data_IF_384261988127
#
_entry.id   IF_384261988127
#
_cell.length_a   1.000
_cell.length_b   1.000
_cell.length_c   1.000
_cell.angle_alpha   90.00
_cell.angle_beta   90.00
_cell.angle_gamma   90.00
#
_symmetry.space_group_name_H-M   'P 1'
#
loop_
_entity.id
_entity.type
_entity.pdbx_description
1 polymer ?
#
# COMPACT_ATOMS: atom_id res chain seq x y z
N UNK A 1 -3.28 -58.31 29.04
CA UNK A 1 -2.71 -56.77 29.16
C UNK A 1 -2.65 -56.37 27.72
N UNK A 2 -4.00 -55.72 27.69
CA UNK A 2 -4.25 -54.75 26.81
C UNK A 2 -3.24 -53.59 26.87
N UNK A 3 -2.14 -53.33 25.87
CA UNK A 3 -1.57 -51.95 25.48
C UNK A 3 -2.36 -50.76 24.68
N UNK A 4 -2.77 -49.59 25.38
CA UNK A 4 -3.49 -48.71 24.90
C UNK A 4 -2.84 -47.96 24.01
N UNK A 5 -2.85 -48.12 22.30
CA UNK A 5 -1.73 -47.07 21.63
C UNK A 5 -2.60 -45.78 21.83
N UNK A 6 -1.90 -44.74 22.25
CA UNK A 6 -2.01 -43.52 22.37
C UNK A 6 -1.49 -42.98 21.01
N UNK A 7 -2.75 -42.75 20.15
CA UNK A 7 -2.55 -41.91 19.24
C UNK A 7 -2.26 -40.50 19.41
N UNK A 8 -1.10 -39.97 19.81
CA UNK A 8 -1.10 -38.45 19.70
C UNK A 8 -1.47 -38.30 17.79
N UNK A 9 -2.50 -37.33 17.81
CA UNK A 9 -2.70 -36.85 16.62
C UNK A 9 -1.78 -35.21 16.55
N UNK A 10 -0.59 -35.65 16.09
CA UNK A 10 -0.53 -34.01 16.24
C UNK A 10 -0.97 -33.28 14.86
N UNK A 11 -1.93 -32.31 15.16
CA UNK A 11 -2.41 -31.51 14.59
C UNK A 11 -1.19 -30.28 14.09
N UNK A 12 -0.88 -30.36 12.93
CA UNK A 12 0.02 -29.70 12.46
C UNK A 12 -1.14 -28.17 11.51
N UNK A 13 -0.77 -26.91 12.47
CA UNK A 13 -1.26 -25.41 12.46
C UNK A 13 -0.59 -25.79 11.45
N UNK A 14 -1.65 -25.28 9.94
CA UNK A 14 -0.98 -24.83 8.85
C UNK A 14 -1.43 -23.43 9.25
N UNK A 15 0.20 -22.24 9.25
CA UNK A 15 0.04 -21.04 9.38
C UNK A 15 -0.05 -20.63 8.07
N UNK A 16 -1.07 -19.76 8.08
CA UNK A 16 -1.49 -19.06 7.07
C UNK A 16 -0.69 -18.09 6.60
N UNK A 17 0.15 -18.05 6.12
CA UNK A 17 1.17 -16.85 5.78
C UNK A 17 0.20 -15.66 5.13
N UNK A 18 -0.03 -14.86 5.40
CA UNK A 18 -0.85 -13.93 4.78
C UNK A 18 -0.44 -13.27 4.06
N UNK A 19 -0.47 -13.85 2.10
CA UNK A 19 0.56 -12.90 1.00
C UNK A 19 -0.23 -11.48 1.19
N UNK A 20 1.33 -11.13 1.28
CA UNK A 20 0.73 -9.35 1.18
C UNK A 20 0.16 -8.94 -0.01
N UNK A 21 -0.85 -8.30 -0.52
CA UNK A 21 -1.34 -7.86 -1.79
C UNK A 21 -0.47 -7.38 -2.91
N UNK A 22 -0.56 -7.43 -4.01
CA UNK A 22 0.38 -6.60 -4.28
C UNK A 22 -0.10 -5.40 -4.75
N UNK A 23 0.88 -4.09 -4.56
CA UNK A 23 0.89 -3.13 -4.55
C UNK A 23 0.73 -2.99 -6.21
N UNK A 24 0.57 -3.27 -7.26
CA UNK A 24 0.35 -2.32 -8.51
C UNK A 24 -1.17 -3.28 -8.71
N UNK A 25 -1.29 -4.03 -8.30
CA UNK A 25 -2.87 -4.42 -8.08
C UNK A 25 -3.74 -3.59 -7.37
N UNK A 26 -3.19 -3.51 -6.06
CA UNK A 26 -3.99 -2.31 -5.20
C UNK A 26 -4.09 -0.95 -5.98
N UNK A 27 -3.42 -0.47 -6.56
CA UNK A 27 -3.16 0.94 -7.45
C UNK A 27 -4.25 0.77 -7.99
N UNK A 28 -4.05 -0.25 -9.56
CA UNK A 28 -5.38 -0.66 -10.15
C UNK A 28 -6.62 -0.48 -9.33
N UNK A 29 -6.64 -1.89 -8.36
CA UNK A 29 -8.13 -1.09 -7.57
C UNK A 29 -9.00 -0.34 -7.03
N UNK A 30 -7.98 0.82 -6.64
CA UNK A 30 -8.24 1.74 -6.09
C UNK A 30 -8.31 3.12 -6.85
N UNK A 31 -7.86 2.75 -8.24
CA UNK A 31 -8.33 3.77 -9.03
C UNK A 31 -7.06 4.96 -9.26
N UNK A 32 -5.83 4.50 -8.62
CA UNK A 32 -5.10 5.55 -8.18
C UNK A 32 -4.38 6.11 -10.01
N UNK A 33 -4.19 4.72 -10.84
CA UNK A 33 -4.05 5.25 -11.52
C UNK A 33 -4.78 5.90 -13.01
N UNK A 34 -5.60 6.42 -12.78
CA UNK A 34 -6.48 7.35 -13.69
C UNK A 34 -5.84 9.16 -13.50
N UNK A 35 -5.57 8.98 -11.98
CA UNK A 35 -4.20 10.24 -11.90
C UNK A 35 -3.33 10.27 -12.27
N UNK A 36 -2.74 9.25 -11.87
CA UNK A 36 -0.94 8.93 -11.37
C UNK A 36 -0.22 8.34 -12.43
N UNK A 37 0.49 8.29 -13.07
CA UNK A 37 1.47 7.53 -13.77
C UNK A 37 2.32 7.35 -13.03
N UNK A 38 3.50 6.09 -13.20
CA UNK A 38 4.98 5.81 -12.77
C UNK A 38 5.80 7.12 -13.05
N UNK A 39 5.90 8.01 -14.17
CA UNK A 39 7.07 8.64 -14.44
C UNK A 39 6.66 9.93 -15.05
N UNK A 40 5.22 9.88 -15.56
CA UNK A 40 4.56 11.32 -16.18
C UNK A 40 3.52 11.86 -15.33
N UNK A 41 3.41 13.12 -14.99
CA UNK A 41 2.24 14.15 -14.28
C UNK A 41 0.83 13.32 -15.49
N UNK A 42 -0.19 13.27 -15.00
CA UNK A 42 -0.99 13.39 -15.80
C UNK A 42 -2.32 14.29 -14.24
N UNK A 43 -3.67 13.98 -14.29
CA UNK A 43 -4.14 15.06 -12.98
C UNK A 43 -3.28 15.08 -11.74
N UNK A 44 -2.73 14.33 -11.28
CA UNK A 44 -1.63 14.32 -10.15
C UNK A 44 -0.50 13.67 -10.90
N UNK A 45 0.64 14.02 -9.46
CA UNK A 45 1.62 14.37 -9.81
C UNK A 45 2.65 12.71 -9.88
N UNK A 46 3.21 12.29 -11.27
CA UNK A 46 3.86 11.14 -10.85
C UNK A 46 4.10 10.31 -9.58
N UNK A 47 4.25 9.43 -9.78
CA UNK A 47 4.81 8.48 -8.52
C UNK A 47 6.14 8.61 -7.85
N UNK A 48 7.09 8.58 -9.59
CA UNK A 48 8.29 9.63 -9.56
C UNK A 48 8.70 10.57 -8.50
N UNK A 49 7.76 11.60 -8.81
CA UNK A 49 7.76 12.94 -7.84
C UNK A 49 7.49 12.85 -6.73
N UNK A 50 6.81 12.51 -6.60
CA UNK A 50 6.07 12.07 -4.84
C UNK A 50 6.98 11.46 -4.77
N UNK A 51 7.81 10.08 -4.97
CA UNK A 51 8.78 9.46 -4.08
C UNK A 51 10.14 10.72 -3.67
N UNK A 52 10.46 11.18 -4.70
CA UNK A 52 11.19 12.06 -4.72
C UNK A 52 10.84 13.15 -3.92
N UNK A 53 9.92 14.29 -4.00
CA UNK A 53 9.41 14.83 -2.56
C UNK A 53 9.46 14.66 -1.04
N UNK A 54 9.15 12.98 -0.77
CA UNK A 54 8.82 12.28 0.10
C UNK A 54 9.92 11.98 0.64
N UNK A 55 10.45 10.75 0.03
CA UNK A 55 11.40 9.89 0.32
C UNK A 55 12.24 10.26 1.85
N UNK A 56 12.79 11.34 1.67
CA UNK A 56 13.78 11.70 2.95
C UNK A 56 13.23 12.49 4.17
N UNK A 57 12.16 12.43 3.93
CA UNK A 57 11.24 12.92 5.28
C UNK A 57 10.96 11.86 6.01
N UNK A 58 10.54 12.40 7.35
CA UNK A 58 10.82 10.94 8.96
C UNK A 58 9.25 10.35 8.44
N UNK A 59 9.14 9.17 8.71
CA UNK A 59 7.98 8.63 8.39
C UNK A 59 7.10 9.04 7.08
N UNK A 60 8.00 8.94 6.04
CA UNK A 60 7.56 9.31 4.51
C UNK A 60 6.31 8.34 4.43
N UNK A 61 6.36 7.12 4.53
CA UNK A 61 5.15 6.01 4.23
C UNK A 61 4.09 6.14 4.69
N UNK A 62 4.18 6.93 6.30
CA UNK A 62 3.39 7.52 6.63
C UNK A 62 2.16 8.23 6.64
N UNK A 63 3.34 9.50 5.98
CA UNK A 63 3.01 10.69 5.34
C UNK A 63 2.30 10.36 4.26
N UNK A 64 2.73 9.55 3.23
CA UNK A 64 1.79 9.08 1.91
C UNK A 64 0.28 8.74 2.29
N UNK A 65 0.65 7.20 3.38
CA UNK A 65 -0.66 6.73 3.35
C UNK A 65 -1.40 7.21 3.91
N UNK A 66 -1.35 8.69 4.62
CA UNK A 66 -2.31 9.53 5.10
C UNK A 66 -3.35 10.13 4.06
N UNK A 67 -1.79 10.95 3.31
CA UNK A 67 -2.43 11.57 1.77
C UNK A 67 -3.79 10.83 1.18
N UNK A 68 -3.43 9.56 0.95
CA UNK A 68 -4.20 8.48 0.01
C UNK A 68 -5.62 8.42 0.78
N UNK A 69 -5.66 8.24 1.88
CA UNK A 69 -6.80 8.43 2.83
C UNK A 69 -7.83 9.80 3.13
N UNK A 70 -7.05 10.65 3.08
CA UNK A 70 -7.84 11.88 3.43
C UNK A 70 -7.82 13.02 2.60
N UNK A 71 -6.91 12.82 1.79
CA UNK A 71 -6.66 13.60 0.35
C UNK A 71 -5.70 14.91 0.36
N UNK A 72 -4.93 15.17 -0.51
CA UNK A 72 -3.80 16.11 -0.16
C UNK A 72 -4.59 17.63 -0.62
N UNK A 73 -4.11 18.87 -0.36
CA UNK A 73 -4.32 20.08 -0.90
C UNK A 73 -3.06 20.91 -1.00
N UNK A 74 -3.22 22.26 -1.40
CA UNK A 74 -1.97 22.87 -1.33
C UNK A 74 -1.06 22.47 -2.66
N UNK A 75 -1.42 22.22 -3.59
CA UNK A 75 -0.45 21.45 -4.41
C UNK A 75 -0.73 22.58 -5.89
N UNK A 76 -1.51 23.48 -5.73
CA UNK A 76 -1.97 24.47 -7.15
C UNK A 76 -3.11 24.13 -7.57
N UNK A 77 -3.69 24.18 -8.92
CA UNK A 77 -5.00 23.84 -9.43
C UNK A 77 -5.30 22.50 -9.28
N UNK A 78 -4.74 21.32 -8.96
CA UNK A 78 -5.49 20.09 -8.56
C UNK A 78 -5.04 19.85 -6.92
N UNK A 79 -6.26 19.34 -6.21
CA UNK A 79 -6.35 19.02 -5.24
C UNK A 79 -6.81 16.98 -5.35
N UNK A 80 -5.94 16.60 -4.29
CA UNK A 80 -6.08 14.96 -4.06
C UNK A 80 -7.51 14.64 -3.58
N UNK A 81 -8.45 14.15 -3.97
CA UNK A 81 -9.76 13.40 -3.25
C UNK A 81 -9.29 12.88 -1.79
N UNK A 82 -9.93 12.67 -1.02
CA UNK A 82 -9.75 11.98 0.12
C UNK A 82 -10.34 10.29 -0.49
N UNK A 83 -9.87 9.30 0.22
CA UNK A 83 -10.08 7.71 -0.28
C UNK A 83 -10.33 7.40 1.17
N UNK A 84 -11.42 7.43 1.74
CA UNK A 84 -11.19 6.88 2.82
C UNK A 84 -11.78 5.05 2.87
N UNK A 85 -12.38 4.96 1.60
CA UNK A 85 -12.61 3.51 1.27
C UNK A 85 -11.30 2.20 1.57
N UNK A 86 -10.25 3.22 0.90
CA UNK A 86 -8.85 2.40 1.18
C UNK A 86 -8.29 1.87 2.46
N UNK A 87 -8.15 0.85 2.90
CA UNK A 87 -7.82 0.04 4.03
C UNK A 87 -6.41 0.32 4.27
N UNK A 88 -6.38 1.04 5.57
CA UNK A 88 -4.80 1.36 6.35
C UNK A 88 -4.01 0.74 5.51
N UNK A 89 -3.89 -0.86 5.83
CA UNK A 89 -3.11 -1.49 5.67
C UNK A 89 -2.43 -1.39 3.90
N UNK A 90 -3.58 -1.70 3.33
CA UNK A 90 -3.20 -0.99 1.79
C UNK A 90 -2.81 0.18 1.26
N UNK A 91 -3.20 1.27 2.03
CA UNK A 91 -2.72 2.66 1.93
C UNK A 91 -0.99 2.33 2.40
N UNK A 92 -0.96 1.68 3.27
CA UNK A 92 0.70 1.05 4.07
C UNK A 92 1.55 0.67 2.73
N UNK A 93 0.80 -0.36 1.87
CA UNK A 93 1.77 -0.97 1.05
C UNK A 93 1.67 -0.15 -0.30
N UNK A 94 0.49 0.28 -0.50
CA UNK A 94 0.75 1.69 -2.01
C UNK A 94 1.65 2.49 -1.22
N UNK A 95 1.70 3.40 -0.32
CA UNK A 95 2.88 4.41 -0.08
C UNK A 95 4.11 3.93 0.00
N UNK A 96 4.62 2.21 0.58
CA UNK A 96 5.72 2.37 0.10
C UNK A 96 6.25 1.56 -1.08
N UNK A 97 5.62 0.94 -2.00
CA UNK A 97 6.08 0.83 -3.52
C UNK A 97 5.94 2.02 -4.37
N UNK A 98 5.33 2.97 -4.32
CA UNK A 98 5.40 4.73 -4.58
C UNK A 98 6.56 5.54 -3.65
N UNK A 99 6.88 4.95 -2.67
CA UNK A 99 8.18 5.55 -2.64
C UNK A 99 9.55 5.54 -2.98
N UNK A 100 9.28 3.79 -3.55
CA UNK A 100 10.18 3.26 -4.49
C UNK A 100 10.58 3.39 -5.46
N UNK A 101 9.42 4.26 -6.64
CA UNK A 101 9.52 4.33 -7.67
C UNK A 101 11.03 5.30 -8.17
N UNK A 102 11.87 5.09 -8.70
CA UNK A 102 12.73 6.07 -9.21
C UNK A 102 12.74 6.55 -10.05
N UNK A 103 13.68 7.54 -10.34
CA UNK A 103 13.32 8.34 -11.74
C UNK A 103 13.46 7.61 -12.58
#
# INVERSE_FOLDING_TARGET
MRAAVAVLATMLAVANAAVAADPQQLLERYRCNVCHAAHEPLAGPSYAAIAAHYRHQPQAHAVVAAKIRVGAHGGGLWNMPPHPEVARADADTMARAILAVKK
#
